data_IF_189891147879
#
_entry.id   IF_189891147879
#
_cell.length_a   1.000
_cell.length_b   1.000
_cell.length_c   1.000
_cell.angle_alpha   90.00
_cell.angle_beta   90.00
_cell.angle_gamma   90.00
#
_symmetry.space_group_name_H-M   'P 1'
#
loop_
_entity.id
_entity.type
_entity.pdbx_description
1 polymer ?
#
# COMPACT_ATOMS: atom_id res chain seq x y z
N UNK A 1 17.13 -8.75 -18.75
CA UNK A 1 16.40 -7.71 -18.17
C UNK A 1 16.12 -8.57 -17.01
N UNK A 2 16.28 -8.05 -16.08
CA UNK A 2 15.49 -8.15 -14.39
C UNK A 2 14.70 -7.45 -14.88
N UNK A 3 13.01 -7.75 -14.42
CA UNK A 3 12.45 -6.91 -14.06
C UNK A 3 12.30 -6.45 -12.41
N UNK A 4 12.77 -5.00 -12.31
CA UNK A 4 12.80 -4.73 -10.61
C UNK A 4 11.31 -5.12 -9.97
N UNK A 5 9.98 -5.14 -11.01
CA UNK A 5 8.71 -4.89 -10.47
C UNK A 5 8.28 -6.12 -11.01
N UNK A 6 7.41 -7.06 -10.33
CA UNK A 6 6.94 -8.15 -10.00
C UNK A 6 5.31 -8.02 -9.90
N UNK A 7 4.18 -8.51 -11.06
CA UNK A 7 2.88 -8.83 -10.59
C UNK A 7 2.16 -9.99 -10.41
N UNK A 8 1.44 -10.13 -9.53
CA UNK A 8 0.44 -11.19 -9.43
C UNK A 8 -0.67 -11.04 -9.12
N UNK A 9 -1.62 -12.00 -9.35
CA UNK A 9 -3.14 -11.32 -9.11
C UNK A 9 -3.97 -11.37 -10.37
N UNK A 10 -5.48 -11.38 -10.34
CA UNK A 10 -5.90 -10.52 -11.40
C UNK A 10 -5.94 -9.27 -11.41
N UNK A 11 -6.07 -8.17 -12.87
CA UNK A 11 -5.24 -6.73 -13.12
C UNK A 11 -6.42 -5.94 -12.44
N UNK A 12 -7.77 -6.43 -12.31
CA UNK A 12 -9.04 -5.97 -11.54
C UNK A 12 -9.58 -5.77 -10.29
N UNK A 13 -8.74 -6.75 -9.76
CA UNK A 13 -8.52 -6.68 -8.29
C UNK A 13 -8.17 -5.17 -7.29
N UNK A 14 -8.49 -4.61 -6.38
CA UNK A 14 -7.31 -3.73 -5.59
C UNK A 14 -6.07 -4.01 -5.45
N UNK A 15 -5.35 -3.08 -5.74
CA UNK A 15 -3.99 -3.04 -6.03
C UNK A 15 -3.14 -2.86 -4.81
N UNK A 16 -2.35 -3.64 -4.21
CA UNK A 16 -1.13 -3.95 -3.22
C UNK A 16 0.09 -3.72 -3.70
N UNK A 17 0.74 -1.99 -3.72
CA UNK A 17 1.90 -1.73 -4.11
C UNK A 17 2.80 -1.97 -3.03
N UNK A 18 3.85 -2.94 -3.04
CA UNK A 18 5.18 -3.25 -2.17
C UNK A 18 6.24 -2.90 -2.51
N UNK A 19 6.95 -1.98 -1.52
CA UNK A 19 8.20 -1.25 -1.98
C UNK A 19 9.03 -1.80 -1.44
N UNK A 20 9.67 -2.96 -1.38
CA UNK A 20 11.06 -4.02 -0.97
C UNK A 20 12.15 -3.11 -1.12
N UNK A 21 13.07 -2.86 -0.12
CA UNK A 21 14.05 -2.17 -0.04
C UNK A 21 15.29 -3.61 -0.25
N UNK A 22 15.12 -4.88 -0.84
CA UNK A 22 15.91 -6.09 -0.51
C UNK A 22 17.12 -5.31 -1.89
N UNK A 23 18.33 -5.90 -2.18
CA UNK A 23 19.00 -5.95 -3.35
C UNK A 23 18.91 -6.47 -4.53
N UNK A 24 19.29 -6.04 -5.24
CA UNK A 24 18.88 -7.05 -6.74
C UNK A 24 19.12 -8.41 -6.38
N UNK A 25 18.80 -9.27 -6.20
CA UNK A 25 18.87 -10.89 -5.84
C UNK A 25 18.23 -11.66 -6.59
N UNK A 26 18.94 -12.45 -7.86
CA UNK A 26 18.11 -13.20 -8.71
C UNK A 26 16.82 -12.44 -9.14
N UNK A 27 15.67 -13.43 -10.10
CA UNK A 27 14.85 -13.11 -10.98
C UNK A 27 13.91 -13.01 -9.51
N UNK A 28 13.27 -11.72 -9.89
CA UNK A 28 12.17 -11.09 -8.96
C UNK A 28 10.75 -11.80 -8.97
N UNK A 29 10.49 -12.77 -7.67
CA UNK A 29 9.33 -13.08 -7.53
C UNK A 29 8.57 -12.89 -6.50
N UNK A 30 7.13 -12.88 -6.43
CA UNK A 30 6.74 -12.91 -5.41
C UNK A 30 6.57 -13.56 -3.90
N UNK A 31 7.44 -13.38 -2.96
CA UNK A 31 7.59 -14.20 -2.00
C UNK A 31 6.25 -15.06 -1.34
N UNK A 32 6.38 -16.23 -1.21
CA UNK A 32 5.72 -16.93 -0.74
C UNK A 32 4.43 -16.48 0.25
N UNK A 33 5.13 -16.42 1.26
CA UNK A 33 3.70 -15.39 2.46
C UNK A 33 3.20 -14.49 1.96
N UNK A 34 2.89 -14.05 1.03
CA UNK A 34 2.19 -12.91 -0.25
C UNK A 34 1.13 -13.58 -0.80
N UNK A 35 1.49 -14.71 -1.58
CA UNK A 35 0.63 -15.21 -2.42
C UNK A 35 -0.80 -15.49 -1.83
N UNK A 36 -1.04 -15.92 -0.56
CA UNK A 36 -2.32 -16.17 -0.15
C UNK A 36 -3.15 -14.25 -0.27
N UNK A 37 -2.54 -13.31 -0.25
CA UNK A 37 -3.02 -11.94 -0.92
C UNK A 37 -3.75 -11.73 -2.20
N UNK A 38 -3.18 -12.76 -3.25
CA UNK A 38 -3.60 -12.84 -4.81
C UNK A 38 -4.89 -13.00 -4.97
N UNK A 39 -5.20 -14.16 -3.74
CA UNK A 39 -7.05 -14.22 -4.35
C UNK A 39 -7.86 -13.24 -3.85
N UNK A 40 -7.55 -11.93 -3.41
CA UNK A 40 -8.04 -10.80 -3.14
C UNK A 40 -7.82 -9.33 -3.66
N UNK A 41 -6.09 -10.20 -4.26
CA UNK A 41 -5.33 -8.03 -4.72
C UNK A 41 -4.64 -9.15 -5.79
N UNK A 42 -4.71 -7.54 -6.28
CA UNK A 42 -3.59 -7.57 -7.38
C UNK A 42 -2.13 -7.38 -6.47
N UNK A 43 -1.44 -8.17 -5.86
CA UNK A 43 0.32 -7.61 -5.86
C UNK A 43 0.96 -7.10 -6.71
N UNK A 44 1.86 -5.90 -6.59
CA UNK A 44 2.61 -5.65 -7.41
C UNK A 44 3.94 -5.21 -6.24
N UNK A 45 4.87 -6.23 -6.93
CA UNK A 45 6.19 -5.98 -5.32
C UNK A 45 7.35 -5.37 -6.59
N UNK A 46 8.03 -4.22 -5.83
CA UNK A 46 8.60 -3.30 -6.19
C UNK A 46 9.92 -3.51 -5.67
N UNK A 47 11.08 -4.34 -5.76
CA UNK A 47 12.53 -4.07 -5.83
C UNK A 47 12.61 -2.77 -5.52
N UNK A 48 12.92 -1.35 -4.96
CA UNK A 48 13.39 -0.45 -5.67
C UNK A 48 14.77 0.05 -5.47
N UNK A 49 15.69 -1.24 -4.21
CA UNK A 49 16.97 -1.15 -4.40
C UNK A 49 17.65 -1.76 -6.02
N UNK A 50 16.36 -2.31 -7.01
CA UNK A 50 17.03 -2.31 -8.57
C UNK A 50 17.24 -1.26 -8.98
N UNK A 51 17.96 -0.88 -10.26
CA UNK A 51 18.05 -0.11 -11.50
C UNK A 51 16.43 -0.02 -12.03
N UNK A 52 16.23 1.13 -12.30
CA UNK A 52 15.05 1.57 -12.38
C UNK A 52 13.55 1.25 -11.77
N UNK A 53 13.87 0.35 -11.24
CA UNK A 53 12.41 -0.03 -10.58
C UNK A 53 11.55 1.20 -10.25
N UNK A 54 12.17 1.97 -9.08
CA UNK A 54 11.28 3.34 -8.84
C UNK A 54 11.09 4.17 -9.36
N UNK A 55 11.61 3.81 -10.51
CA UNK A 55 11.35 5.20 -11.60
C UNK A 55 10.31 4.27 -12.57
N UNK A 56 10.13 3.04 -12.87
CA UNK A 56 9.39 2.26 -12.81
C UNK A 56 7.78 2.38 -12.32
N UNK A 57 7.79 2.48 -10.72
CA UNK A 57 6.79 2.54 -10.21
C UNK A 57 6.01 4.03 -10.19
N UNK A 58 7.10 4.83 -10.07
CA UNK A 58 6.63 6.33 -10.35
C UNK A 58 5.97 6.56 -11.66
N UNK A 59 6.48 5.94 -12.67
CA UNK A 59 5.84 5.80 -14.06
C UNK A 59 4.17 5.78 -13.86
N UNK A 60 4.10 4.13 -12.96
CA UNK A 60 2.95 3.59 -13.16
C UNK A 60 1.86 4.20 -12.13
N UNK A 61 2.25 4.55 -11.46
CA UNK A 61 1.43 5.55 -10.13
C UNK A 61 0.65 6.45 -11.05
N UNK A 62 1.70 7.31 -12.04
CA UNK A 62 1.04 8.52 -12.92
C UNK A 62 0.22 7.74 -14.15
N UNK A 63 0.14 6.68 -14.09
CA UNK A 63 -0.81 6.25 -15.25
C UNK A 63 -2.15 5.78 -14.10
N UNK A 64 -3.45 6.94 -14.82
CA UNK A 64 -4.42 6.22 -14.01
C UNK A 64 -5.17 4.62 -14.38
N UNK A 65 -4.65 3.93 -15.47
CA UNK A 65 -5.34 2.90 -15.52
C UNK A 65 -4.44 1.43 -15.61
N UNK A 66 -3.08 2.00 -14.79
CA UNK A 66 -1.67 0.75 -14.80
C UNK A 66 -2.51 -0.07 -13.46
N UNK A 67 -3.21 -0.03 -12.68
CA UNK A 67 -3.63 -0.55 -11.23
C UNK A 67 -5.18 -0.84 -10.94
N UNK A 68 -5.76 -1.62 -10.66
CA UNK A 68 -6.77 -1.44 -10.15
C UNK A 68 -7.26 -0.76 -9.05
N UNK A 69 -8.59 -0.46 -8.37
CA UNK A 69 -8.77 0.53 -7.16
C UNK A 69 -9.34 -0.48 -6.27
N UNK A 70 -8.85 0.15 -5.27
CA UNK A 70 -8.30 0.87 -4.61
C UNK A 70 -6.87 0.63 -4.32
N UNK A 71 -5.91 0.83 -4.41
CA UNK A 71 -4.31 1.38 -4.07
C UNK A 71 -3.92 1.62 -3.06
N UNK A 72 -3.31 0.38 -2.41
CA UNK A 72 -2.46 0.47 -1.13
C UNK A 72 -1.11 0.37 -1.27
N UNK A 73 -0.40 1.38 -0.76
CA UNK A 73 1.07 1.45 -1.03
C UNK A 73 1.74 0.75 0.35
N UNK A 74 2.53 -0.27 0.28
CA UNK A 74 3.05 -0.43 1.43
C UNK A 74 4.66 -0.70 1.21
N UNK A 75 5.25 -0.03 2.57
CA UNK A 75 6.52 0.76 2.78
C UNK A 75 7.28 0.19 4.02
N UNK A 76 8.84 -0.60 3.82
CA UNK A 76 9.27 -1.38 4.76
C UNK A 76 10.44 0.08 5.26
N UNK A 77 9.98 0.19 6.85
CA UNK A 77 11.21 1.40 7.40
C UNK A 77 10.59 2.80 6.77
N UNK A 78 11.97 3.60 6.50
CA UNK A 78 11.67 5.08 6.56
C UNK A 78 12.64 5.60 5.15
N UNK A 79 12.26 4.76 3.62
CA UNK A 79 13.04 5.43 2.94
C UNK A 79 12.56 6.38 1.93
N UNK A 80 13.06 7.45 2.53
CA UNK A 80 12.60 9.07 1.32
C UNK A 80 12.47 8.97 0.27
N UNK A 81 13.12 7.98 -0.89
CA UNK A 81 13.08 8.31 -2.32
C UNK A 81 11.34 7.52 -2.47
N UNK A 82 11.32 6.55 -1.64
CA UNK A 82 9.87 6.14 -1.89
C UNK A 82 8.39 7.08 -1.42
N UNK A 83 9.12 8.02 -0.37
CA UNK A 83 8.05 8.38 0.38
C UNK A 83 7.93 9.95 -0.68
N UNK A 84 8.81 9.96 -1.03
CA UNK A 84 8.94 11.28 -2.57
C UNK A 84 8.00 10.86 -3.81
N UNK A 85 7.90 9.28 -3.93
CA UNK A 85 7.03 9.25 -5.04
C UNK A 85 5.71 8.67 -4.76
N UNK A 86 5.55 8.64 -3.44
CA UNK A 86 4.21 8.74 -2.77
C UNK A 86 3.65 9.98 -2.91
N UNK A 87 3.94 11.01 -2.50
CA UNK A 87 3.93 12.31 -2.17
C UNK A 87 3.44 12.98 -3.26
N UNK A 88 4.04 12.60 -4.58
CA UNK A 88 3.65 13.05 -6.09
C UNK A 88 2.76 12.54 -6.27
N UNK A 89 2.30 11.17 -5.82
CA UNK A 89 1.44 10.68 -6.47
C UNK A 89 -0.02 9.81 -5.35
N UNK A 90 -0.04 11.11 -4.99
CA UNK A 90 -1.05 10.82 -3.61
C UNK A 90 -2.63 10.98 -3.96
N UNK A 91 -2.90 11.33 -5.04
CA UNK A 91 -4.22 11.31 -5.68
C UNK A 91 -4.75 9.66 -5.83
N UNK A 92 -4.22 8.80 -6.21
CA UNK A 92 -4.26 7.83 -6.68
C UNK A 92 -4.27 6.41 -5.30
N UNK A 93 -3.85 7.12 -4.45
CA UNK A 93 -3.37 5.73 -2.84
C UNK A 93 -4.92 6.63 -2.48
N UNK A 94 -4.96 5.28 -1.77
CA UNK A 94 -5.93 4.60 -0.56
C UNK A 94 -5.82 5.00 0.62
N UNK A 95 -4.50 4.33 0.84
CA UNK A 95 -3.97 4.52 1.87
C UNK A 95 -1.79 3.88 1.89
N UNK A 96 -1.38 4.25 2.97
CA UNK A 96 0.14 3.66 3.30
C UNK A 96 0.49 2.98 4.26
N UNK A 97 0.72 1.75 4.12
CA UNK A 97 0.49 0.80 5.22
C UNK A 97 2.51 1.07 5.13
N UNK A 98 2.66 1.62 6.63
CA UNK A 98 4.40 1.26 6.87
C UNK A 98 4.84 0.33 7.82
N UNK A 99 5.67 -0.61 7.65
CA UNK A 99 6.22 -1.42 8.08
C UNK A 99 7.41 -1.08 8.92
N UNK A 100 7.25 -1.63 10.07
CA UNK A 100 8.21 -1.30 11.25
C UNK A 100 9.16 0.45 10.98
N UNK A 101 8.28 1.41 11.06
CA UNK A 101 8.25 2.86 10.89
C UNK A 101 9.55 2.82 11.86
N UNK A 102 10.70 3.78 11.92
CA UNK A 102 11.54 4.05 13.35
C UNK A 102 10.92 4.86 14.29
N UNK A 103 10.63 4.84 15.30
CA UNK A 103 10.03 5.30 16.29
C UNK A 103 10.65 7.33 15.91
N UNK A 104 9.18 7.71 16.33
CA UNK A 104 9.41 9.25 15.43
C UNK A 104 9.42 9.54 14.12
N UNK A 105 9.38 8.77 12.95
CA UNK A 105 8.95 8.87 11.92
C UNK A 105 8.19 10.04 11.58
N UNK A 106 7.60 10.04 11.00
CA UNK A 106 6.75 11.05 10.38
C UNK A 106 6.75 10.78 9.15
N UNK A 107 5.32 10.23 8.69
CA UNK A 107 4.66 9.88 7.54
C UNK A 107 3.82 10.83 6.99
N UNK A 108 4.17 11.69 6.18
CA UNK A 108 2.91 12.34 5.66
C UNK A 108 3.02 12.53 4.43
N UNK A 109 1.91 12.01 3.69
CA UNK A 109 1.62 11.86 2.42
C UNK A 109 -0.20 12.52 2.31
N UNK A 110 0.16 13.81 1.44
CA UNK A 110 -1.83 14.68 1.73
C UNK A 110 -2.52 13.77 0.95
N UNK A 111 -3.74 13.72 1.40
CA UNK A 111 -4.85 13.23 1.73
C UNK A 111 -5.08 11.61 1.41
N UNK A 112 -4.02 11.48 1.95
CA UNK A 112 -3.86 9.52 2.34
C UNK A 112 -3.77 8.93 3.33
N UNK A 113 -4.55 8.09 3.76
CA UNK A 113 -4.41 7.38 4.84
C UNK A 113 -2.66 6.92 5.34
N UNK A 114 -2.32 6.63 6.74
CA UNK A 114 -1.16 6.56 7.26
C UNK A 114 -1.11 5.57 8.13
N UNK A 115 -0.94 4.06 7.76
CA UNK A 115 -1.39 2.88 8.82
C UNK A 115 0.13 2.48 9.08
N UNK A 116 0.58 2.53 10.57
CA UNK A 116 1.98 1.80 10.83
C UNK A 116 1.48 0.70 11.23
N UNK A 117 2.37 -0.83 11.03
CA UNK A 117 2.12 -1.66 11.60
C UNK A 117 3.64 -2.42 12.01
N UNK A 118 3.66 -3.33 13.14
CA UNK A 118 5.34 -3.55 13.41
C UNK A 118 5.74 -2.28 14.56
N UNK A 119 6.97 -2.74 14.78
CA UNK A 119 7.58 -2.33 15.32
C UNK A 119 9.31 -2.25 14.65
N UNK A 120 9.99 -0.63 14.74
CA UNK A 120 11.37 -1.30 14.65
C UNK A 120 11.89 -2.21 15.09
N UNK A 121 12.75 -3.39 14.74
CA UNK A 121 13.62 -3.94 15.10
C UNK A 121 15.35 -4.00 14.49
N UNK A 122 15.81 -4.96 15.42
CA UNK A 122 17.75 -4.50 14.89
C UNK A 122 17.55 -6.11 15.01
N UNK A 123 17.95 -6.93 14.39
CA UNK A 123 17.84 -6.53 13.00
C UNK A 123 16.17 -6.73 12.40
N UNK A 124 16.60 -5.71 10.81
CA UNK A 124 15.07 -5.94 10.63
C UNK A 124 14.24 -6.66 10.35
N UNK A 125 12.76 -7.00 10.44
CA UNK A 125 12.23 -8.10 9.85
C UNK A 125 12.22 -8.73 8.35
N UNK A 126 12.08 -9.44 7.88
CA UNK A 126 12.09 -9.22 6.38
C UNK A 126 10.85 -9.04 5.75
N UNK A 127 10.40 -7.90 5.07
CA UNK A 127 9.68 -7.44 4.42
C UNK A 127 8.71 -8.89 3.57
N UNK A 128 9.99 -10.11 2.94
CA UNK A 128 9.37 -11.14 2.29
C UNK A 128 8.96 -11.80 3.58
N UNK A 129 9.24 -11.91 4.77
CA UNK A 129 8.22 -12.90 5.89
C UNK A 129 6.69 -12.85 6.81
N UNK A 130 6.46 -14.05 7.00
CA UNK A 130 5.08 -14.40 7.03
C UNK A 130 4.68 -13.47 8.34
N UNK A 131 5.16 -13.09 9.77
CA UNK A 131 4.85 -12.00 10.08
C UNK A 131 4.62 -10.43 9.65
N UNK A 132 5.22 -9.86 8.69
CA UNK A 132 5.03 -8.96 7.63
C UNK A 132 3.95 -8.96 6.83
N UNK A 133 3.81 -10.02 6.41
CA UNK A 133 2.50 -10.76 5.41
C UNK A 133 1.43 -10.49 5.97
N UNK A 134 1.23 -11.35 7.58
CA UNK A 134 0.36 -11.73 8.52
C UNK A 134 -0.61 -9.97 8.67
N UNK A 135 0.49 -8.74 9.53
CA UNK A 135 0.28 -7.43 9.89
C UNK A 135 -0.40 -6.56 8.92
N UNK A 136 0.25 -6.66 7.45
CA UNK A 136 0.13 -6.26 6.35
C UNK A 136 -1.52 -6.21 5.85
N UNK A 137 -1.81 -7.64 6.30
CA UNK A 137 -3.05 -8.29 5.56
C UNK A 137 -4.39 -7.53 6.76
N UNK A 138 -4.12 -7.66 8.01
CA UNK A 138 -4.46 -7.24 8.98
C UNK A 138 -5.02 -5.65 9.02
N UNK A 139 -3.72 -4.84 8.61
CA UNK A 139 -4.11 -3.48 8.16
C UNK A 139 -4.80 -3.32 6.65
N UNK A 140 -4.71 -4.27 5.74
CA UNK A 140 -5.72 -4.30 4.89
C UNK A 140 -6.74 -4.42 4.81
N UNK A 141 -7.27 -5.64 5.61
CA UNK A 141 -8.51 -5.93 6.11
C UNK A 141 -8.97 -5.18 6.95
N UNK A 142 -8.69 -4.39 7.96
CA UNK A 142 -9.07 -3.15 8.44
C UNK A 142 -9.52 -2.08 7.66
N UNK A 143 -8.31 -1.90 6.56
CA UNK A 143 -9.18 -0.38 5.63
C UNK A 143 -10.74 -0.66 5.13
N UNK A 144 -10.59 -1.78 4.37
CA UNK A 144 -11.65 -2.77 4.01
C UNK A 144 -13.25 -2.55 4.44
N UNK A 145 -12.79 -2.64 6.00
CA UNK A 145 -13.64 -2.69 6.85
C UNK A 145 -14.34 -1.30 7.39
N UNK A 146 -13.29 -0.43 7.38
CA UNK A 146 -13.98 1.50 7.35
C UNK A 146 -14.28 1.47 6.25
N UNK A 147 -14.00 1.43 5.14
CA UNK A 147 -14.72 1.78 4.05
C UNK A 147 -15.98 1.20 4.39
N UNK A 148 -16.35 -0.01 3.88
CA UNK A 148 -17.50 -0.64 4.17
C UNK A 148 -18.21 0.09 5.46
N UNK A 149 -18.13 0.40 6.82
CA UNK A 149 -18.92 1.42 7.52
C UNK A 149 -19.11 2.49 7.08
N UNK A 150 -18.17 3.15 6.47
CA UNK A 150 -18.57 4.49 6.32
C UNK A 150 -19.40 4.39 4.70
N UNK A 151 -19.79 3.55 3.99
CA UNK A 151 -20.83 3.54 3.31
C UNK A 151 -22.22 3.06 3.48
N UNK A 152 -22.07 2.65 4.91
CA UNK A 152 -23.37 2.32 5.45
C UNK A 152 -23.81 3.40 6.99
N UNK A 153 -22.99 4.45 6.63
CA UNK A 153 -23.26 5.76 7.43
C UNK A 153 -24.79 6.55 7.46
N UNK A 154 -25.38 6.69 8.90
CA UNK A 154 -27.03 6.75 8.08
C UNK A 154 -27.29 7.92 8.01
N UNK A 155 -28.25 8.11 6.65
CA UNK A 155 -28.69 9.01 6.23
C UNK A 155 -29.31 9.85 7.16
N UNK A 156 -28.57 11.23 7.60
CA UNK A 156 -29.19 12.01 8.55
C UNK A 156 -30.26 12.46 8.12
N UNK A 157 -31.56 12.13 8.28
CA UNK A 157 -32.97 13.15 8.26
C UNK A 157 -32.40 14.37 8.70
N UNK A 158 -32.50 15.44 7.47
CA UNK A 158 -32.41 16.58 7.83
C UNK A 158 -33.91 17.13 7.52
N UNK A 159 -34.70 16.34 8.68
CA UNK A 159 -36.42 16.66 8.36
C UNK A 159 -36.43 17.94 9.23
N UNK A 160 -37.02 18.27 7.73
CA UNK A 160 -37.80 19.81 7.33
C UNK A 160 -38.69 19.79 8.35
N UNK A 161 -38.34 20.79 8.99
CA UNK A 161 -39.26 22.13 10.16
C UNK A 161 -38.96 22.96 9.34
N UNK A 162 -39.92 22.85 8.46
CA UNK A 162 -40.55 24.15 8.14
C UNK A 162 -42.03 24.03 8.45
N UNK A 163 -42.52 24.62 9.33
CA UNK A 163 -43.26 25.07 9.67
C UNK A 163 -43.65 26.35 10.61
N UNK A 164 -43.85 27.59 9.53
CA UNK A 164 -44.28 28.37 9.99
C UNK A 164 -45.72 28.39 10.91
N UNK A 165 -45.50 29.44 12.03
CA UNK A 165 -45.88 30.71 12.27
C UNK A 165 -45.74 31.44 13.19
#
# INVERSE_FOLDING_TARGET
MTTGVVWDGAADLPTVLVFDPAPPSGPAELPPAWRALTDRRQVVWCRFAVDRALAEADRLLGDPDAFGRPIDAVVHGDPSDVLDVLRRHAGPLRAVVVVDAEPGAVWEVPGVRVVTVGRSHTPPRAITGDAVSADVTGALDALDADDLGEAVGPERQQERTDTDE
#
